data_IF_293838127080
#
_entry.id   IF_293838127080
#
_cell.length_a   1.000
_cell.length_b   1.000
_cell.length_c   1.000
_cell.angle_alpha   90.00
_cell.angle_beta   90.00
_cell.angle_gamma   90.00
#
_symmetry.space_group_name_H-M   'P 1'
#
loop_
_entity.id
_entity.type
_entity.pdbx_description
1 polymer ?
#
# COMPACT_ATOMS: atom_id res chain seq x y z
N UNK A 1 25.75 1.09 -19.08
CA UNK A 1 24.32 1.82 -18.58
C UNK A 1 23.42 2.64 -19.93
N UNK A 2 22.66 2.34 -20.33
CA UNK A 2 21.80 2.55 -21.41
C UNK A 2 20.99 3.90 -20.68
N UNK A 3 20.67 4.87 -20.32
CA UNK A 3 19.41 5.59 -20.33
C UNK A 3 18.95 5.68 -21.24
N UNK A 4 17.90 5.34 -21.25
CA UNK A 4 17.02 5.44 -22.29
C UNK A 4 15.94 6.73 -22.08
N UNK A 5 15.47 7.94 -22.49
CA UNK A 5 14.61 9.03 -22.27
C UNK A 5 12.90 8.25 -22.70
N UNK A 6 12.50 7.73 -21.94
CA UNK A 6 10.97 6.81 -22.51
C UNK A 6 10.38 7.90 -22.37
N UNK A 7 10.09 8.60 -23.59
CA UNK A 7 8.74 9.73 -23.58
C UNK A 7 7.75 8.63 -24.94
N UNK A 8 7.89 7.33 -24.24
CA UNK A 8 7.03 6.01 -25.38
C UNK A 8 6.66 5.18 -24.82
N UNK A 9 5.02 5.14 -25.04
CA UNK A 9 4.60 3.70 -24.80
C UNK A 9 5.56 2.65 -25.10
N UNK A 10 5.94 1.58 -24.52
CA UNK A 10 6.40 0.04 -24.36
C UNK A 10 5.26 -0.52 -24.69
N UNK A 11 4.75 -0.68 -26.24
CA UNK A 11 3.52 -1.63 -26.06
C UNK A 11 3.93 -3.20 -26.55
N UNK A 12 3.69 -4.31 -25.72
CA UNK A 12 4.47 -5.49 -25.65
C UNK A 12 2.92 -6.71 -25.60
N UNK A 13 2.69 -6.30 -27.45
CA UNK A 13 1.71 -7.53 -27.84
C UNK A 13 2.43 -9.07 -27.78
N UNK A 14 1.03 -9.73 -27.26
CA UNK A 14 0.98 -11.33 -26.98
C UNK A 14 2.44 -11.96 -26.51
N UNK A 15 2.72 -11.20 -25.53
CA UNK A 15 3.88 -11.77 -24.94
C UNK A 15 3.13 -12.51 -23.45
N UNK A 16 3.52 -13.25 -22.46
CA UNK A 16 2.76 -14.23 -21.69
C UNK A 16 3.28 -13.32 -20.16
N UNK A 17 4.83 -12.44 -20.09
CA UNK A 17 4.87 -11.77 -19.06
C UNK A 17 6.06 -10.26 -19.93
N UNK A 18 6.06 -9.18 -19.27
CA UNK A 18 6.75 -8.19 -19.69
C UNK A 18 7.74 -8.09 -18.34
N UNK A 19 9.22 -8.28 -18.63
CA UNK A 19 10.06 -7.95 -17.14
C UNK A 19 10.76 -7.21 -17.58
N UNK A 20 10.91 -6.29 -16.34
CA UNK A 20 11.69 -4.86 -16.43
C UNK A 20 12.76 -5.39 -15.15
N UNK A 21 14.17 -5.33 -15.57
CA UNK A 21 14.93 -5.45 -14.08
C UNK A 21 16.35 -4.29 -14.57
N UNK A 22 16.92 -4.01 -13.36
CA UNK A 22 17.84 -3.24 -13.21
C UNK A 22 17.86 -2.02 -13.96
N UNK A 23 16.22 -1.14 -13.91
CA UNK A 23 15.94 0.47 -14.38
C UNK A 23 15.72 1.33 -13.61
N UNK A 24 16.69 2.16 -14.29
CA UNK A 24 15.91 3.82 -13.64
C UNK A 24 14.83 4.73 -13.85
N UNK A 25 13.85 4.29 -13.81
CA UNK A 25 12.60 5.48 -14.25
C UNK A 25 12.32 6.77 -13.35
N UNK A 26 12.82 7.84 -14.09
CA UNK A 26 12.20 8.68 -13.74
C UNK A 26 10.87 9.61 -14.91
N UNK A 27 9.91 10.27 -13.79
CA UNK A 27 9.06 11.05 -14.87
C UNK A 27 9.45 11.99 -15.22
N UNK A 28 9.12 12.84 -16.52
CA UNK A 28 9.74 14.21 -16.56
C UNK A 28 9.03 15.44 -15.93
N UNK A 29 9.66 16.30 -14.56
CA UNK A 29 8.91 16.99 -14.04
C UNK A 29 8.33 18.26 -14.29
N UNK A 30 8.19 18.64 -16.19
CA UNK A 30 7.24 19.28 -16.53
C UNK A 30 5.89 18.61 -17.19
N UNK A 31 6.01 17.47 -17.15
CA UNK A 31 4.95 16.72 -17.19
C UNK A 31 4.23 16.23 -15.85
N UNK A 32 2.71 16.76 -15.47
CA UNK A 32 1.91 16.25 -14.89
C UNK A 32 1.15 14.45 -15.19
N UNK A 33 2.24 13.69 -14.95
CA UNK A 33 2.06 12.30 -15.94
C UNK A 33 2.83 11.13 -14.57
N UNK A 34 2.46 9.94 -15.23
CA UNK A 34 2.71 9.00 -14.43
C UNK A 34 4.26 8.70 -14.82
N UNK A 35 5.02 8.00 -14.29
CA UNK A 35 6.85 7.65 -14.53
C UNK A 35 5.83 6.49 -15.10
N UNK A 36 5.10 5.73 -15.22
CA UNK A 36 4.70 4.28 -15.65
C UNK A 36 3.48 3.89 -15.38
N UNK A 37 2.95 3.49 -16.72
CA UNK A 37 1.89 2.69 -16.77
C UNK A 37 1.64 1.79 -17.43
N UNK A 38 0.84 0.65 -16.50
CA UNK A 38 1.06 -0.63 -17.12
C UNK A 38 -0.43 -1.11 -17.40
N UNK A 39 -0.60 -0.94 -18.78
CA UNK A 39 -2.16 -1.94 -18.86
C UNK A 39 -1.65 -3.44 -19.75
N UNK A 40 -2.10 -4.69 -18.92
CA UNK A 40 -2.13 -5.42 -19.15
C UNK A 40 -2.97 -6.71 -18.40
N UNK A 41 -3.27 -7.47 -19.07
CA UNK A 41 -4.22 -8.97 -19.23
C UNK A 41 -3.02 -10.03 -18.41
N UNK A 42 -1.60 -9.70 -18.54
CA UNK A 42 -0.39 -10.74 -18.61
C UNK A 42 -0.01 -10.34 -16.99
N UNK A 43 1.44 -10.96 -16.69
CA UNK A 43 2.19 -11.16 -15.51
C UNK A 43 3.27 -9.48 -16.61
N UNK A 44 2.80 -8.23 -15.51
CA UNK A 44 4.17 -7.26 -15.20
C UNK A 44 4.93 -7.59 -14.53
N UNK A 45 6.82 -7.89 -14.27
CA UNK A 45 7.52 -7.76 -13.28
C UNK A 45 8.45 -6.71 -13.51
N UNK A 46 8.83 -5.88 -12.59
CA UNK A 46 9.67 -4.54 -12.69
C UNK A 46 10.21 -5.41 -11.13
N UNK A 47 12.20 -5.02 -11.30
CA UNK A 47 12.92 -5.94 -10.53
C UNK A 47 14.07 -4.99 -10.06
N UNK A 48 14.41 -4.98 -9.12
CA UNK A 48 16.04 -4.39 -8.87
C UNK A 48 16.23 -2.91 -9.22
N UNK A 49 15.11 -2.07 -9.26
CA UNK A 49 15.06 -0.48 -9.74
C UNK A 49 14.72 0.25 -9.34
N UNK A 50 14.91 1.67 -9.71
CA UNK A 50 13.87 2.96 -9.06
C UNK A 50 13.10 3.53 -10.19
N UNK A 51 11.87 4.20 -9.57
CA UNK A 51 11.36 4.71 -9.73
C UNK A 51 10.93 6.34 -9.10
N UNK A 52 11.42 7.31 -9.87
CA UNK A 52 11.20 9.02 -9.28
C UNK A 52 10.22 9.22 -10.16
N UNK A 53 8.85 9.45 -9.87
CA UNK A 53 7.90 10.62 -10.08
C UNK A 53 7.54 11.76 -9.76
N UNK A 54 6.27 12.24 -10.12
CA UNK A 54 5.88 14.16 -9.76
C UNK A 54 4.48 13.47 -9.06
N UNK A 55 3.57 12.79 -9.25
CA UNK A 55 2.53 13.11 -8.75
C UNK A 55 1.64 11.55 -8.79
N UNK A 56 2.10 11.20 -9.39
CA UNK A 56 2.22 9.25 -9.60
C UNK A 56 2.77 8.62 -10.19
N UNK A 57 3.49 7.29 -9.71
CA UNK A 57 4.48 6.94 -9.95
C UNK A 57 3.82 5.95 -10.94
N UNK A 58 3.43 4.63 -10.63
CA UNK A 58 2.97 3.33 -11.43
C UNK A 58 1.99 3.14 -11.26
N UNK A 59 1.21 3.50 -11.97
CA UNK A 59 -0.54 2.75 -12.72
C UNK A 59 -0.30 2.08 -13.24
N UNK A 60 -1.06 0.51 -11.91
CA UNK A 60 -1.37 -0.43 -12.67
C UNK A 60 -2.85 -1.43 -13.29
N UNK A 61 -3.01 -1.07 -14.39
CA UNK A 61 -4.88 -1.59 -14.79
C UNK A 61 -4.99 -2.64 -15.49
N UNK A 62 -5.92 -2.99 -15.44
CA UNK A 62 -6.61 -4.38 -15.97
C UNK A 62 -8.03 -3.76 -16.43
N UNK A 63 -8.80 -5.26 -16.33
CA UNK A 63 -10.26 -4.81 -16.82
C UNK A 63 -10.91 -5.39 -15.62
N UNK A 64 -12.31 -5.61 -15.58
CA UNK A 64 -12.94 -6.77 -14.69
C UNK A 64 -13.11 -7.90 -14.64
N UNK A 65 -13.05 -8.69 -15.88
CA UNK A 65 -12.80 -9.65 -17.08
C UNK A 65 -11.56 -10.14 -16.84
N UNK A 66 -10.38 -9.24 -16.36
CA UNK A 66 -9.09 -9.62 -17.03
C UNK A 66 -8.35 -8.49 -15.78
N UNK A 67 -8.21 -9.10 -14.31
CA UNK A 67 -7.57 -8.08 -13.51
C UNK A 67 -6.10 -8.25 -14.19
N UNK A 68 -5.01 -7.21 -14.03
CA UNK A 68 -3.86 -6.74 -13.83
C UNK A 68 -2.88 -7.27 -13.43
N UNK A 69 -1.74 -8.49 -13.63
CA UNK A 69 -1.18 -9.12 -12.53
C UNK A 69 0.05 -8.15 -12.83
N UNK A 70 0.95 -7.80 -11.42
CA UNK A 70 1.72 -7.51 -11.36
C UNK A 70 2.70 -7.70 -10.17
N UNK A 71 4.12 -7.66 -10.34
CA UNK A 71 5.09 -7.88 -9.34
C UNK A 71 5.88 -6.89 -9.52
N UNK A 72 6.50 -6.60 -8.19
CA UNK A 72 7.62 -5.58 -8.00
C UNK A 72 8.57 -6.27 -6.86
N UNK A 73 9.59 -6.09 -7.36
CA UNK A 73 10.69 -6.66 -6.48
C UNK A 73 11.78 -5.90 -5.80
N UNK A 74 12.15 -6.32 -5.03
CA UNK A 74 13.32 -4.70 -4.32
C UNK A 74 14.00 -3.25 -4.96
N UNK A 75 12.27 -3.18 -5.27
CA UNK A 75 12.18 -1.80 -6.23
C UNK A 75 11.90 -0.46 -5.20
N UNK A 76 12.71 0.58 -5.28
CA UNK A 76 12.53 1.86 -4.70
C UNK A 76 11.74 2.72 -5.56
N UNK A 77 10.49 3.38 -4.87
CA UNK A 77 9.26 4.47 -5.53
C UNK A 77 9.29 5.45 -4.60
N UNK A 78 9.53 6.29 -5.09
CA UNK A 78 10.34 7.67 -4.17
C UNK A 78 9.28 9.23 -5.50
N UNK A 79 9.18 9.92 -4.26
CA UNK A 79 8.28 11.28 -5.46
C UNK A 79 7.02 11.24 -5.73
N UNK A 80 6.11 9.97 -5.33
CA UNK A 80 4.91 9.50 -6.37
C UNK A 80 4.37 8.26 -5.70
N UNK A 81 3.40 7.82 -5.14
CA UNK A 81 2.51 6.66 -5.37
C UNK A 81 2.40 5.88 -6.06
N UNK A 82 2.40 4.33 -5.22
CA UNK A 82 1.97 3.41 -6.44
C UNK A 82 0.33 2.96 -6.16
N UNK A 83 -0.32 3.33 -7.67
CA UNK A 83 -1.60 3.01 -7.97
C UNK A 83 -2.36 1.76 -8.79
N UNK A 84 -3.08 1.55 -7.90
CA UNK A 84 -4.47 0.24 -8.43
C UNK A 84 -5.52 1.26 -8.62
N UNK A 85 -5.98 1.64 -10.01
CA UNK A 85 -7.21 2.25 -9.95
C UNK A 85 -8.40 1.79 -10.64
N UNK A 86 -9.56 1.94 -10.05
CA UNK A 86 -11.49 1.82 -10.33
C UNK A 86 -11.56 2.21 -11.84
N UNK A 87 -11.27 2.90 -12.23
CA UNK A 87 -11.69 3.35 -14.06
C UNK A 87 -10.99 2.25 -14.73
N UNK A 88 -9.88 1.58 -14.35
CA UNK A 88 -8.99 1.05 -15.05
C UNK A 88 -8.88 -0.43 -14.60
N UNK A 89 -9.79 -1.18 -13.64
CA UNK A 89 -10.21 -2.84 -13.59
C UNK A 89 -9.44 -2.90 -12.50
N UNK A 90 -9.69 -3.59 -11.81
CA UNK A 90 -8.99 -4.44 -10.63
C UNK A 90 -7.57 -5.14 -10.59
N UNK A 91 -6.57 -5.07 -9.69
CA UNK A 91 -5.21 -5.30 -10.15
C UNK A 91 -4.97 -6.85 -9.36
N UNK A 92 -4.37 -7.28 -9.09
CA UNK A 92 -3.20 -8.18 -8.51
C UNK A 92 -1.96 -7.87 -8.42
N UNK A 93 -1.60 -7.51 -7.40
CA UNK A 93 -0.05 -6.73 -7.36
C UNK A 93 0.66 -7.16 -6.20
N UNK A 94 1.99 -8.09 -6.24
CA UNK A 94 2.95 -8.29 -5.12
C UNK A 94 3.59 -7.16 -5.14
N UNK A 95 4.12 -6.71 -4.07
CA UNK A 95 5.48 -6.10 -3.70
C UNK A 95 6.48 -6.34 -2.51
N UNK A 96 7.59 -7.36 -3.01
CA UNK A 96 8.62 -7.98 -2.02
C UNK A 96 9.40 -6.83 -1.66
N UNK A 97 10.12 -7.02 -0.88
CA UNK A 97 11.07 -5.76 -0.48
C UNK A 97 11.55 -4.65 -1.27
N UNK A 98 12.38 -3.59 -1.03
CA UNK A 98 11.98 -2.79 -2.08
C UNK A 98 11.90 -1.34 -0.62
N UNK A 99 11.51 0.16 -1.33
CA UNK A 99 11.00 0.88 -0.67
C UNK A 99 10.12 1.82 -1.63
N UNK A 100 9.18 2.13 -0.59
CA UNK A 100 7.82 3.11 -0.85
C UNK A 100 8.28 4.60 -0.18
N UNK A 101 8.72 5.80 -0.33
CA UNK A 101 9.24 6.68 0.28
C UNK A 101 9.26 7.83 0.01
N UNK A 102 9.04 9.26 0.43
CA UNK A 102 9.14 10.89 -0.05
C UNK A 102 7.62 11.14 -1.14
N UNK A 103 6.47 10.18 -0.32
CA UNK A 103 5.53 10.66 -1.60
C UNK A 103 4.47 11.63 -1.21
N UNK A 104 4.20 12.53 -1.71
CA UNK A 104 3.37 13.42 -1.56
C UNK A 104 1.75 13.13 -1.24
N UNK A 105 1.58 11.68 -1.94
CA UNK A 105 0.10 11.63 -2.08
C UNK A 105 0.59 9.74 -1.96
N UNK A 106 -0.77 9.21 -0.87
CA UNK A 106 -0.87 7.99 -1.00
C UNK A 106 -0.49 7.31 -2.16
N UNK A 107 0.17 5.67 -1.62
CA UNK A 107 -0.32 4.28 -2.85
C UNK A 107 -1.77 4.26 -2.67
N UNK A 108 -2.42 4.66 -3.63
CA UNK A 108 -3.67 4.13 -3.37
C UNK A 108 -4.24 2.92 -4.16
N UNK A 109 -4.40 1.43 -3.73
CA UNK A 109 -4.95 0.94 -3.96
C UNK A 109 -6.55 0.58 -4.22
N UNK A 110 -6.88 0.89 -5.45
CA UNK A 110 -8.15 0.39 -5.45
C UNK A 110 -8.69 -1.07 -6.34
N UNK A 111 -9.96 -1.58 -5.60
CA UNK A 111 -10.27 -2.96 -5.75
C UNK A 111 -9.28 -3.77 -6.31
N UNK A 112 -9.91 -5.21 -6.22
CA UNK A 112 -8.56 -6.09 -6.36
C UNK A 112 -7.77 -6.87 -5.17
N UNK A 113 -6.60 -7.00 -5.36
CA UNK A 113 -5.69 -7.73 -4.52
C UNK A 113 -4.19 -6.98 -3.84
N UNK A 114 -3.62 -6.36 -3.01
CA UNK A 114 -2.33 -5.91 -2.99
C UNK A 114 -1.69 -7.39 -1.75
N UNK A 115 -0.68 -7.38 -2.10
CA UNK A 115 0.12 -7.87 -0.80
C UNK A 115 1.68 -7.53 -0.96
N UNK A 116 1.87 -7.34 0.06
CA UNK A 116 3.30 -5.95 0.58
C UNK A 116 3.95 -7.17 1.66
N UNK A 117 4.72 -7.91 0.98
CA UNK A 117 6.36 -8.25 2.08
C UNK A 117 7.56 -7.40 2.17
N UNK A 118 7.75 -7.60 3.38
CA UNK A 118 9.45 -7.12 3.77
C UNK A 118 9.39 -5.56 3.22
N UNK A 119 8.50 -4.80 2.61
CA UNK A 119 8.70 -3.65 2.09
C UNK A 119 8.93 -2.52 3.15
N UNK A 120 9.76 -1.74 2.95
CA UNK A 120 10.02 -0.16 3.68
C UNK A 120 9.17 0.87 3.46
N UNK A 121 8.18 1.53 3.44
CA UNK A 121 7.14 2.49 3.82
C UNK A 121 7.55 3.82 4.81
N UNK A 122 8.14 4.75 4.14
CA UNK A 122 8.70 5.81 5.19
C UNK A 122 8.42 7.40 4.63
N UNK A 123 8.26 8.46 5.14
CA UNK A 123 8.39 9.63 5.29
C UNK A 123 7.18 9.85 3.80
N UNK A 124 6.38 9.35 3.81
CA UNK A 124 5.18 9.58 2.70
C UNK A 124 3.82 10.33 3.75
N UNK A 125 2.97 11.12 2.69
CA UNK A 125 1.91 11.58 3.15
C UNK A 125 1.99 12.80 3.16
N UNK A 126 2.67 13.80 2.37
CA UNK A 126 2.74 14.99 2.33
C UNK A 126 1.08 15.31 1.39
N UNK A 127 0.54 16.49 1.59
CA UNK A 127 -0.67 17.06 1.60
C UNK A 127 -1.63 16.37 2.53
N UNK A 128 -1.50 15.83 3.43
CA UNK A 128 -2.07 15.08 4.18
C UNK A 128 -2.73 14.05 3.88
N UNK A 129 -1.87 13.34 3.23
CA UNK A 129 -2.16 11.61 2.89
C UNK A 129 -1.79 10.80 3.86
N UNK A 130 -2.10 9.19 3.54
CA UNK A 130 -1.75 8.50 4.39
C UNK A 130 -0.75 7.61 3.41
N UNK A 131 0.17 7.08 3.80
CA UNK A 131 1.24 6.59 2.67
C UNK A 131 0.86 5.26 1.84
N UNK A 132 -0.13 4.34 2.70
CA UNK A 132 -1.29 3.58 2.01
C UNK A 132 -2.77 3.84 1.70
N UNK A 133 -3.44 4.12 1.29
CA UNK A 133 -4.90 3.75 1.21
C UNK A 133 -5.35 2.82 0.29
N UNK A 134 -6.56 2.08 0.91
CA UNK A 134 -6.88 1.25 0.29
C UNK A 134 -8.51 1.19 0.44
N UNK A 135 -9.57 0.81 -0.62
CA UNK A 135 -10.43 0.98 -0.81
C UNK A 135 -11.43 0.42 -1.82
N UNK A 136 -12.48 -0.35 -1.71
CA UNK A 136 -13.58 -0.76 -2.99
C UNK A 136 -13.91 0.03 -3.34
N UNK A 137 -15.27 -0.17 -4.47
CA UNK A 137 -15.62 0.75 -5.03
C UNK A 137 -16.94 0.16 -5.10
N UNK A 138 -17.37 -1.23 -4.60
CA UNK A 138 -18.54 -1.69 -4.15
C UNK A 138 -18.59 -3.51 -2.92
N UNK A 139 -19.42 -3.61 -2.24
CA UNK A 139 -19.30 -4.94 -1.70
C UNK A 139 -18.99 -5.65 -2.93
N UNK A 140 -18.99 -5.95 -4.31
CA UNK A 140 -18.71 -6.79 -5.27
C UNK A 140 -17.23 -6.62 -5.84
N UNK A 141 -16.46 -5.42 -5.61
CA UNK A 141 -15.51 -4.89 -5.86
C UNK A 141 -14.82 -4.64 -4.82
N UNK A 142 -14.14 -5.57 -3.83
CA UNK A 142 -13.60 -5.32 -2.89
C UNK A 142 -11.95 -4.83 -3.14
N UNK A 143 -11.22 -3.64 -2.21
CA UNK A 143 -9.93 -4.12 -2.38
C UNK A 143 -9.43 -4.79 -1.32
N UNK A 144 -8.17 -5.85 -1.66
CA UNK A 144 -7.78 -6.68 -0.25
C UNK A 144 -6.24 -6.26 -0.06
N UNK A 145 -5.99 -5.61 1.24
CA UNK A 145 -4.71 -5.68 1.68
C UNK A 145 -3.47 -6.96 2.65
N UNK A 146 -2.65 -7.61 2.08
CA UNK A 146 -2.05 -8.48 3.01
C UNK A 146 -0.59 -8.18 3.07
N UNK A 147 -0.16 -8.10 4.26
CA UNK A 147 1.15 -7.43 5.18
C UNK A 147 1.79 -8.30 5.72
N UNK A 148 3.03 -8.75 5.25
CA UNK A 148 3.95 -9.60 6.31
C UNK A 148 5.61 -8.80 6.38
N UNK A 149 6.11 -8.27 7.35
CA UNK A 149 7.45 -8.18 7.51
C UNK A 149 7.44 -6.57 6.94
N UNK A 150 6.67 -5.88 7.09
CA UNK A 150 6.87 -4.38 6.12
C UNK A 150 7.32 -3.67 7.11
N UNK A 151 7.88 -2.52 7.10
CA UNK A 151 7.89 -1.68 8.23
C UNK A 151 7.19 -0.28 7.51
N UNK A 152 6.41 0.32 8.63
CA UNK A 152 5.22 1.75 8.18
C UNK A 152 6.09 2.68 8.89
N UNK A 153 6.85 3.46 9.06
CA UNK A 153 7.54 4.64 10.05
C UNK A 153 7.19 6.25 9.31
N UNK A 154 7.31 6.59 10.09
CA UNK A 154 8.07 8.31 9.98
C UNK A 154 6.26 8.79 8.66
N UNK A 155 5.90 8.44 8.73
CA UNK A 155 4.43 8.52 7.81
C UNK A 155 3.76 9.54 8.28
N UNK A 156 3.05 10.51 7.94
CA UNK A 156 1.54 11.10 8.40
C UNK A 156 0.76 10.75 9.31
N UNK A 157 0.28 9.44 7.93
CA UNK A 157 -0.72 7.97 8.47
C UNK A 157 0.25 6.88 7.77
N UNK A 158 0.15 5.82 8.62
CA UNK A 158 0.65 4.62 8.29
C UNK A 158 -0.22 4.27 7.35
N UNK A 159 -1.06 3.49 7.07
CA UNK A 159 -2.35 2.89 6.60
C UNK A 159 -4.02 3.08 6.61
N UNK A 160 -4.49 3.65 5.64
CA UNK A 160 -5.67 3.84 5.33
C UNK A 160 -6.36 2.85 4.98
N UNK A 161 -7.24 2.05 5.64
CA UNK A 161 -8.32 1.50 4.95
C UNK A 161 -10.01 1.75 5.08
N UNK A 162 -10.38 1.61 3.82
CA UNK A 162 -11.69 3.02 3.71
C UNK A 162 -13.09 1.78 3.36
N UNK A 163 -13.89 1.87 2.69
CA UNK A 163 -15.30 1.45 2.48
C UNK A 163 -14.78 0.68 1.40
N UNK A 164 -15.58 -0.63 1.36
CA UNK A 164 -15.70 -1.70 0.72
C UNK A 164 -14.20 -2.28 0.76
N UNK A 165 -13.26 -2.08 1.70
CA UNK A 165 -11.86 -2.72 1.89
C UNK A 165 -11.64 -3.83 3.00
N UNK A 166 -10.72 -4.91 2.94
CA UNK A 166 -9.98 -5.74 3.57
C UNK A 166 -8.92 -6.14 3.85
N UNK A 167 -8.40 -5.83 5.25
CA UNK A 167 -7.10 -6.32 5.54
C UNK A 167 -6.56 -7.47 6.13
N UNK A 168 -5.40 -8.03 5.96
CA UNK A 168 -5.17 -9.06 6.44
C UNK A 168 -3.59 -8.67 7.45
N UNK A 169 -3.46 -7.94 7.86
CA UNK A 169 -2.13 -7.06 8.72
C UNK A 169 -1.19 -8.19 9.75
N UNK A 170 -1.37 -9.36 9.87
CA UNK A 170 -0.98 -10.56 10.72
C UNK A 170 -2.36 -11.28 11.66
N UNK A 171 -2.55 -12.87 11.52
CA UNK A 171 -3.11 -13.59 12.28
C UNK A 171 -2.46 -14.34 13.64
N UNK A 172 -3.66 -14.75 14.45
CA UNK A 172 -2.36 -15.46 15.29
C UNK A 172 -2.09 -17.16 14.83
N UNK A 173 -2.41 -16.98 13.25
CA UNK A 173 -1.63 -18.53 12.66
C UNK A 173 -0.80 -18.11 11.90
N UNK A 174 -0.28 -17.04 11.46
CA UNK A 174 0.66 -15.87 10.53
C UNK A 174 0.40 -14.58 10.91
N UNK A 175 1.44 -14.54 11.93
CA UNK A 175 1.39 -13.31 12.61
C UNK A 175 2.50 -12.24 11.71
N UNK A 176 1.64 -10.98 11.82
CA UNK A 176 2.14 -9.93 10.84
C UNK A 176 3.38 -9.47 10.93
N UNK A 177 4.57 -9.58 11.88
CA UNK A 177 5.16 -9.18 11.78
C UNK A 177 5.71 -7.69 10.86
N UNK A 178 4.75 -6.96 10.61
CA UNK A 178 4.86 -5.38 10.71
C UNK A 178 5.28 -4.80 11.78
N UNK A 179 6.20 -3.56 11.36
CA UNK A 179 6.19 -2.21 11.96
C UNK A 179 5.53 -1.14 11.99
N UNK A 180 4.56 -0.78 12.35
CA UNK A 180 4.30 0.83 12.97
C UNK A 180 4.20 1.52 13.76
N UNK A 181 5.60 2.28 13.39
CA UNK A 181 5.82 3.25 14.70
C UNK A 181 6.47 4.83 14.05
N UNK A 182 6.41 5.69 15.04
CA UNK A 182 6.76 7.55 14.82
C UNK A 182 6.27 7.98 13.57
N UNK A 183 5.11 7.00 13.09
CA UNK A 183 3.44 7.93 12.19
C UNK A 183 2.99 8.97 12.77
N UNK A 184 3.07 9.98 12.34
CA UNK A 184 2.83 11.60 12.76
C UNK A 184 1.42 11.51 13.84
N UNK A 185 0.73 10.50 12.75
CA UNK A 185 -1.21 10.69 13.35
C UNK A 185 -1.75 9.32 13.92
N UNK A 186 -2.23 8.36 12.73
CA UNK A 186 -1.79 6.87 13.25
C UNK A 186 -1.46 5.51 12.27
N UNK A 187 -0.89 4.70 13.16
CA UNK A 187 0.02 3.88 12.40
C UNK A 187 -1.01 2.99 11.61
N UNK A 188 -2.37 2.60 11.88
CA UNK A 188 -3.62 1.77 11.04
C UNK A 188 -4.76 2.77 11.47
N UNK A 189 -5.74 3.03 10.06
CA UNK A 189 -6.81 3.94 9.92
C UNK A 189 -8.00 2.81 9.41
N UNK A 190 -9.02 3.08 10.00
CA UNK A 190 -9.84 2.48 10.00
C UNK A 190 -10.98 3.49 9.49
N UNK A 191 -11.64 3.69 8.25
CA UNK A 191 -12.67 4.45 8.16
C UNK A 191 -14.13 4.22 7.29
N UNK A 192 -15.01 4.95 7.25
CA UNK A 192 -15.79 5.14 5.80
C UNK A 192 -17.32 4.01 6.55
N UNK A 193 -18.47 4.38 5.97
CA UNK A 193 -19.64 3.81 6.60
C UNK A 193 -19.84 2.49 6.29
N UNK A 194 -18.68 1.83 5.16
CA UNK A 194 -18.99 0.65 4.26
C UNK A 194 -17.43 0.00 5.05
N UNK A 195 -16.62 0.42 5.56
CA UNK A 195 -15.36 0.12 5.97
C UNK A 195 -15.29 -1.38 6.40
N UNK A 196 -13.74 -1.71 6.87
CA UNK A 196 -13.32 -2.84 7.15
C UNK A 196 -14.24 -3.50 8.40
N UNK A 197 -15.26 -4.45 8.42
CA UNK A 197 -15.55 -4.47 9.85
C UNK A 197 -14.54 -5.20 10.78
N UNK A 198 -13.99 -6.28 10.32
CA UNK A 198 -12.41 -6.25 11.45
C UNK A 198 -11.45 -6.35 10.73
N UNK A 199 -10.43 -5.79 11.22
CA UNK A 199 -9.04 -6.11 10.02
C UNK A 199 -7.93 -6.66 11.53
N UNK A 200 -7.18 -7.90 11.06
CA UNK A 200 -6.28 -9.01 11.37
C UNK A 200 -4.72 -8.06 11.75
N UNK A 201 -4.31 -7.84 12.58
CA UNK A 201 -3.23 -7.30 12.51
C UNK A 201 -2.52 -7.73 14.08
N UNK A 202 -2.28 -9.15 14.15
CA UNK A 202 -1.92 -9.70 15.26
C UNK A 202 -0.29 -9.94 14.77
N UNK A 203 0.30 -9.85 15.70
CA UNK A 203 1.90 -9.81 16.07
C UNK A 203 2.94 -8.85 15.08
N UNK A 204 2.20 -7.74 15.25
CA UNK A 204 2.93 -6.63 14.65
C UNK A 204 3.67 -5.91 16.05
N UNK A 205 4.71 -5.29 15.94
CA UNK A 205 5.14 -3.95 16.59
C UNK A 205 4.40 -2.76 15.93
N UNK A 206 3.89 -2.11 17.22
CA UNK A 206 3.61 -0.58 17.45
C UNK A 206 4.42 0.37 18.02
N UNK A 207 3.63 1.63 18.39
CA UNK A 207 4.48 2.75 19.58
C UNK A 207 4.30 1.99 20.68
N UNK A 208 5.68 2.07 20.89
CA UNK A 208 5.75 1.49 22.36
C UNK A 208 4.96 2.16 23.11
N UNK A 209 4.30 1.40 24.52
CA UNK A 209 3.52 2.53 25.87
C UNK A 209 2.03 3.09 25.15
N UNK A 210 1.88 2.94 24.05
CA UNK A 210 0.66 3.31 23.04
C UNK A 210 -0.72 2.33 23.19
N UNK A 211 -2.26 3.19 23.67
CA UNK A 211 -2.86 2.03 23.06
C UNK A 211 -3.19 0.66 23.81
N UNK A 212 -1.83 0.36 24.69
CA UNK A 212 -2.08 -1.00 25.63
C UNK A 212 -1.08 -1.53 25.06
N UNK A 213 0.27 -1.09 23.98
CA UNK A 213 1.21 -1.94 24.18
C UNK A 213 2.26 -1.76 24.74
N UNK A 214 3.15 -2.51 24.90
CA UNK A 214 4.05 -2.82 26.36
C UNK A 214 5.34 -2.15 25.53
N UNK A 215 6.44 -1.87 26.43
CA UNK A 215 7.83 -1.37 25.85
C UNK A 215 7.70 -1.89 25.08
N UNK A 216 7.67 -2.89 24.46
CA UNK A 216 8.39 -2.82 23.23
C UNK A 216 7.59 -2.55 22.07
N UNK A 217 6.47 -2.50 22.12
CA UNK A 217 5.46 -2.42 20.90
C UNK A 217 4.37 -3.05 20.73
N UNK A 218 3.97 -4.41 21.71
CA UNK A 218 4.07 -5.47 21.43
C UNK A 218 2.42 -5.75 21.99
N UNK A 219 1.77 -6.27 22.02
CA UNK A 219 0.45 -6.68 22.49
C UNK A 219 1.03 -7.56 23.36
N UNK A 220 0.65 -8.53 24.39
CA UNK A 220 1.00 -9.63 24.84
C UNK A 220 -0.10 -10.52 24.52
N UNK A 221 -1.26 -10.48 24.72
CA UNK A 221 -2.76 -11.24 24.49
C UNK A 221 -3.59 -10.92 23.22
N UNK A 222 -3.59 -11.54 22.53
CA UNK A 222 -4.75 -10.83 20.94
C UNK A 222 -6.01 -10.64 21.63
N UNK A 223 -6.42 -9.57 21.21
CA UNK A 223 -7.51 -9.13 21.38
C UNK A 223 -7.92 -8.10 20.04
N UNK A 224 -9.73 -8.42 20.60
CA UNK A 224 -10.42 -7.45 19.41
C UNK A 224 -10.53 -5.97 20.34
N UNK A 225 -10.12 -4.75 19.48
CA UNK A 225 -10.43 -3.42 20.29
C UNK A 225 -11.97 -3.05 18.93
N UNK A 226 -13.29 -2.59 19.54
CA UNK A 226 -13.61 -2.04 18.39
C UNK A 226 -13.60 -0.43 18.67
N UNK A 227 -14.10 0.31 17.48
CA UNK A 227 -14.26 2.00 17.49
C UNK A 227 -16.13 2.13 17.70
N UNK A 228 -15.88 3.86 18.08
CA UNK A 228 -14.80 4.48 17.76
C UNK A 228 -13.79 4.52 18.49
N UNK A 229 -12.60 5.09 17.67
CA UNK A 229 -11.58 5.11 18.42
C UNK A 229 -10.77 6.94 17.61
N UNK A 230 -11.09 7.80 18.28
CA UNK A 230 -10.68 9.23 17.75
C UNK A 230 -9.15 9.90 17.06
N UNK A 231 -8.62 9.72 16.04
CA UNK A 231 -7.35 10.06 15.82
C UNK A 231 -6.57 11.22 16.58
N UNK A 232 -5.54 10.84 17.23
CA UNK A 232 -4.70 11.71 18.14
C UNK A 232 -3.35 11.49 17.46
N UNK A 233 -2.36 12.26 17.48
CA UNK A 233 -1.28 12.53 17.29
C UNK A 233 0.13 10.73 17.71
N UNK A 234 0.28 10.12 16.82
CA UNK A 234 1.51 9.20 17.45
C UNK A 234 0.40 7.88 18.30
N UNK A 235 -0.85 7.62 17.76
CA UNK A 235 -1.82 6.74 17.72
C UNK A 235 -1.18 5.27 16.99
N UNK A 236 -1.33 4.31 17.75
CA UNK A 236 -1.20 2.70 16.63
C UNK A 236 -2.12 2.69 15.58
N UNK A 237 -3.38 2.69 15.90
CA UNK A 237 -4.72 2.96 15.72
C UNK A 237 -5.80 4.13 15.74
N UNK A 238 -6.76 4.46 15.01
CA UNK A 238 -7.95 5.11 14.96
C UNK A 238 -8.82 4.75 14.05
N UNK A 239 -9.87 4.59 14.18
CA UNK A 239 -11.41 4.09 13.76
C UNK A 239 -12.96 4.47 13.99
N UNK A 240 -13.38 4.42 13.35
CA UNK A 240 -14.73 5.15 12.65
C UNK A 240 -15.80 4.44 13.77
N UNK A 241 -16.80 4.67 14.33
CA UNK A 241 -17.41 3.66 14.88
C UNK A 241 -18.23 2.41 14.11
N UNK A 242 -18.47 1.32 15.27
CA UNK A 242 -18.82 0.08 14.22
C UNK A 242 -17.40 -0.90 13.63
N UNK A 243 -16.35 -0.52 13.55
CA UNK A 243 -15.66 -1.13 13.00
C UNK A 243 -14.24 -1.44 14.16
N UNK A 244 -13.81 -2.56 13.87
CA UNK A 244 -12.87 -3.21 14.83
C UNK A 244 -11.73 -3.49 14.16
N UNK A 245 -10.76 -3.74 15.36
CA UNK A 245 -9.21 -4.20 14.88
C UNK A 245 -8.42 -4.94 15.69
N UNK A 246 -8.64 -6.51 15.21
CA UNK A 246 -8.09 -7.52 16.52
C UNK A 246 -6.20 -7.77 16.25
N UNK A 247 -5.68 -7.28 17.52
CA UNK A 247 -4.22 -6.73 17.64
C UNK A 247 -3.38 -7.56 18.56
#
# INVERSE_FOLDING_TARGET
MISRNLITTINAKDISTLDVTNADITADPRCAGLALSVKTSKMFMLKNSSIVGTYGAIQISGTASSPAQAMIIDTTVSNSGIASTVDSGPAILTIIGGKIFNNMSASQFRDGKVTLKNVRIEANGGNGSSAIYVSGSSAQSLASLVMRGCTVVNNRYGIAMFDYSAADLGTDADPGNNVFQDNQLAGVTLGGIAGPQLVNAVGNTWNPMTQGSDALGKYPVPGTVAGPIQQATGNNYDMWAGLSLRR
#
